data_IF_327466427471
#
_entry.id   IF_327466427471
#
_cell.length_a   1.000
_cell.length_b   1.000
_cell.length_c   1.000
_cell.angle_alpha   90.00
_cell.angle_beta   90.00
_cell.angle_gamma   90.00
#
_symmetry.space_group_name_H-M   'P 1'
#
loop_
_entity.id
_entity.type
_entity.pdbx_description
1 polymer ?
#
# COMPACT_ATOMS: atom_id res chain seq x y z
N UNK A 1 1.16 3.86 -26.71
CA UNK A 1 0.71 4.06 -24.67
C UNK A 1 2.07 3.66 -24.23
N UNK A 2 2.36 5.06 -23.59
CA UNK A 2 3.29 4.81 -22.67
C UNK A 2 2.70 4.20 -21.36
N UNK A 3 3.61 3.50 -20.71
CA UNK A 3 2.94 2.80 -19.52
C UNK A 3 3.94 3.52 -18.89
N UNK A 4 2.86 4.38 -17.77
CA UNK A 4 2.99 4.75 -16.88
C UNK A 4 4.06 3.87 -15.68
N UNK A 5 4.90 5.15 -15.43
CA UNK A 5 5.91 4.30 -14.28
C UNK A 5 5.12 3.86 -13.20
N UNK A 6 5.12 2.92 -12.61
CA UNK A 6 4.48 2.92 -11.72
C UNK A 6 5.03 3.31 -10.35
N UNK A 7 4.40 3.54 -9.28
CA UNK A 7 4.46 4.77 -7.95
C UNK A 7 5.90 4.11 -7.22
N UNK A 8 6.73 5.00 -6.79
CA UNK A 8 7.67 4.13 -5.93
C UNK A 8 7.41 3.73 -4.56
N UNK A 9 7.52 2.99 -3.89
CA UNK A 9 6.70 2.55 -2.66
C UNK A 9 7.71 2.71 -1.80
N UNK A 10 7.72 3.39 -0.89
CA UNK A 10 8.36 4.13 0.78
C UNK A 10 7.59 3.67 1.75
N UNK A 11 8.63 3.18 3.20
CA UNK A 11 7.36 2.45 4.25
C UNK A 11 8.01 3.59 5.29
N UNK A 12 7.23 4.74 6.22
CA UNK A 12 7.34 4.93 7.32
C UNK A 12 8.17 3.98 7.86
N UNK A 13 8.67 4.52 9.03
CA UNK A 13 9.49 3.35 10.05
C UNK A 13 9.07 2.68 10.89
N UNK A 14 8.07 2.56 11.50
CA UNK A 14 6.98 1.78 11.70
C UNK A 14 6.59 0.57 10.89
N UNK A 15 6.33 0.53 9.84
CA UNK A 15 5.61 -0.08 9.00
C UNK A 15 6.96 -1.19 8.09
N UNK A 16 8.05 -0.41 8.16
CA UNK A 16 9.13 -0.82 7.61
C UNK A 16 9.69 -1.89 8.75
N UNK A 17 9.79 -1.54 9.81
CA UNK A 17 9.73 -2.43 11.47
C UNK A 17 8.50 -3.63 11.37
N UNK A 18 8.29 -3.56 11.31
CA UNK A 18 6.81 -4.49 11.13
C UNK A 18 6.58 -5.69 10.11
N UNK A 19 7.26 -5.20 8.89
CA UNK A 19 7.75 -5.58 7.42
C UNK A 19 8.79 -6.79 7.73
N UNK A 20 9.47 -6.12 9.02
CA UNK A 20 10.91 -7.31 8.35
C UNK A 20 10.83 -7.89 9.76
N UNK A 21 9.57 -8.02 10.48
CA UNK A 21 9.15 -9.31 11.64
C UNK A 21 8.43 -10.30 11.00
N UNK A 22 7.73 -9.68 9.54
CA UNK A 22 6.18 -10.96 8.76
C UNK A 22 7.65 -12.32 8.21
N UNK A 23 6.36 -12.89 8.70
CA UNK A 23 6.45 -14.17 8.23
C UNK A 23 6.77 -14.48 6.44
N UNK A 24 7.65 -14.73 5.76
CA UNK A 24 8.29 -14.65 4.37
C UNK A 24 7.07 -14.58 3.53
N UNK A 25 5.69 -15.46 3.64
CA UNK A 25 4.72 -15.21 2.85
C UNK A 25 3.62 -14.41 3.18
N UNK A 26 3.87 -13.28 4.17
CA UNK A 26 3.16 -12.55 4.64
C UNK A 26 3.72 -11.23 3.54
N UNK A 27 5.39 -11.26 4.18
CA UNK A 27 5.94 -10.39 3.11
C UNK A 27 5.73 -10.26 1.67
N UNK A 28 5.72 -11.36 1.41
CA UNK A 28 5.36 -11.86 -0.13
C UNK A 28 3.90 -11.30 -0.36
N UNK A 29 3.44 -11.36 0.15
CA UNK A 29 1.78 -10.66 0.02
C UNK A 29 1.18 -9.10 0.34
N UNK A 30 2.39 -8.55 0.81
CA UNK A 30 2.51 -7.27 1.35
C UNK A 30 3.03 -6.75 -0.02
N UNK A 31 4.16 -6.86 -0.52
CA UNK A 31 4.76 -6.49 -1.95
C UNK A 31 3.83 -6.80 -2.92
N UNK A 32 3.16 -7.73 -3.26
CA UNK A 32 1.95 -8.07 -4.44
C UNK A 32 0.56 -7.23 -4.27
N UNK A 33 -0.05 -6.53 -2.96
CA UNK A 33 -0.90 -5.77 -2.38
C UNK A 33 -0.20 -4.36 -3.36
N UNK A 34 1.14 -4.13 -2.65
CA UNK A 34 1.80 -2.39 -2.76
C UNK A 34 2.23 -2.71 -4.42
N UNK A 35 2.66 -3.77 -5.13
CA UNK A 35 2.97 -3.56 -6.63
C UNK A 35 1.58 -3.14 -7.13
N UNK A 36 0.36 -3.99 -7.04
CA UNK A 36 -0.87 -3.25 -7.58
C UNK A 36 -1.03 -2.13 -7.19
N UNK A 37 -1.12 -1.35 -5.89
CA UNK A 37 -1.21 -0.27 -5.75
C UNK A 37 -0.43 0.63 -6.61
N UNK A 38 0.88 0.44 -6.60
CA UNK A 38 1.67 1.25 -7.59
C UNK A 38 1.30 1.43 -9.04
N UNK A 39 1.08 0.31 -9.48
CA UNK A 39 0.58 0.22 -11.09
C UNK A 39 -0.97 1.17 -11.03
N UNK A 40 -1.56 1.05 -10.24
CA UNK A 40 -3.14 1.75 -10.25
C UNK A 40 -3.49 2.08 -8.79
N UNK A 41 -3.01 3.44 -8.32
CA UNK A 41 -3.55 3.42 -6.72
C UNK A 41 -4.84 3.63 -6.91
N UNK A 42 -5.21 4.82 -7.85
CA UNK A 42 -6.71 5.20 -7.71
C UNK A 42 -7.79 3.62 -8.11
N UNK A 43 -7.48 3.03 -8.91
CA UNK A 43 -8.24 1.92 -9.14
C UNK A 43 -7.56 0.78 -8.50
N UNK A 44 -7.23 0.49 -7.17
CA UNK A 44 -7.11 -0.87 -6.59
C UNK A 44 -8.41 -1.51 -5.56
N UNK A 45 -8.50 -2.22 -6.30
CA UNK A 45 -10.11 -3.18 -5.75
C UNK A 45 -10.65 -3.79 -4.14
N UNK A 46 -9.24 -3.43 -3.61
CA UNK A 46 -9.13 -3.79 -1.89
C UNK A 46 -9.41 -2.43 -1.44
N UNK A 47 -9.16 -1.28 -2.31
CA UNK A 47 -9.90 0.00 -1.22
C UNK A 47 -10.95 -0.27 -0.74
N UNK A 48 -10.96 0.66 0.41
CA UNK A 48 -12.36 1.18 0.94
C UNK A 48 -12.68 2.40 0.38
N UNK A 49 -13.68 2.06 -0.50
CA UNK A 49 -14.37 2.86 -1.61
C UNK A 49 -15.08 4.18 -0.36
N UNK A 50 -15.40 4.02 0.51
CA UNK A 50 -16.31 4.65 1.48
C UNK A 50 -15.52 5.58 2.21
N UNK A 51 -14.18 5.30 1.91
CA UNK A 51 -13.39 5.88 3.09
C UNK A 51 -13.16 7.66 2.47
N UNK A 52 -13.77 8.63 3.54
CA UNK A 52 -14.09 10.39 3.01
C UNK A 52 -12.63 10.89 3.39
N UNK A 53 -11.46 10.50 3.93
CA UNK A 53 -10.42 10.50 3.60
C UNK A 53 -9.36 10.18 2.58
N UNK A 54 -10.43 9.68 1.60
CA UNK A 54 -10.03 8.80 0.49
C UNK A 54 -9.54 9.80 -1.05
N UNK A 55 -9.38 11.04 -0.73
CA UNK A 55 -8.25 11.47 -2.02
C UNK A 55 -6.84 10.76 -2.62
N UNK A 56 -6.17 11.06 -1.20
CA UNK A 56 -4.68 10.68 -1.49
C UNK A 56 -4.39 9.81 -0.45
N UNK A 57 -4.86 9.73 0.80
CA UNK A 57 -4.87 8.71 2.07
C UNK A 57 -5.94 7.36 1.33
N UNK A 58 -5.01 5.82 1.31
CA UNK A 58 -5.56 5.29 0.68
C UNK A 58 -5.49 3.64 1.69
N UNK A 59 -6.32 3.21 2.41
CA UNK A 59 -6.70 1.69 2.77
C UNK A 59 -7.51 0.78 2.29
N UNK A 60 -6.16 -0.39 2.29
CA UNK A 60 -6.64 -1.70 1.71
C UNK A 60 -6.61 -2.65 2.40
N UNK A 61 -7.37 -3.48 2.92
CA UNK A 61 -7.37 -5.13 3.46
C UNK A 61 -7.11 -6.46 2.99
N UNK A 62 -6.72 -6.92 3.28
CA UNK A 62 -6.33 -8.35 2.79
C UNK A 62 -6.76 -9.81 3.44
N UNK A 63 -7.67 -10.34 4.19
CA UNK A 63 -7.77 -11.37 5.10
C UNK A 63 -7.18 -10.48 6.68
N UNK A 64 -6.00 -10.81 6.57
CA UNK A 64 -5.22 -10.38 8.25
C UNK A 64 -4.59 -9.34 8.18
N UNK A 65 -4.12 -8.68 6.77
CA UNK A 65 -3.60 -7.74 6.54
C UNK A 65 -4.17 -6.36 6.29
N UNK A 66 -3.84 -5.44 7.02
CA UNK A 66 -4.25 -4.44 6.25
C UNK A 66 -2.80 -3.18 6.23
N UNK A 67 -3.40 -2.43 5.38
CA UNK A 67 -2.08 -1.32 5.01
C UNK A 67 -2.61 0.30 4.65
N UNK A 68 -2.46 0.99 5.34
CA UNK A 68 -2.58 2.36 5.04
C UNK A 68 -1.43 3.09 4.05
N UNK A 69 -1.48 3.79 2.90
CA UNK A 69 -0.79 4.75 2.49
C UNK A 69 -1.13 6.10 1.78
N UNK A 70 -0.22 7.04 1.85
CA UNK A 70 -0.31 8.05 1.05
C UNK A 70 0.33 8.41 -0.41
N UNK A 71 -0.68 8.44 -1.17
CA UNK A 71 -0.18 8.86 -2.64
C UNK A 71 0.32 10.63 -2.71
N UNK A 72 1.27 10.27 -3.17
CA UNK A 72 2.53 11.74 -3.47
C UNK A 72 2.32 11.64 -4.73
N UNK A 73 1.54 12.55 -5.54
CA UNK A 73 0.99 12.55 -7.05
C UNK A 73 2.27 13.46 -7.64
N UNK A 74 3.14 14.36 -7.11
CA UNK A 74 3.90 15.19 -7.19
C UNK A 74 5.52 14.82 -7.79
N UNK A 75 5.56 13.46 -6.80
CA UNK A 75 6.71 12.59 -6.21
C UNK A 75 6.55 11.23 -6.90
N UNK A 76 5.22 11.13 -7.17
CA UNK A 76 5.34 9.73 -7.94
C UNK A 76 5.81 8.51 -7.22
N UNK A 77 4.90 8.64 -5.74
CA UNK A 77 5.22 7.59 -4.64
C UNK A 77 4.78 7.61 -3.85
N UNK A 78 4.18 5.68 -3.33
CA UNK A 78 3.19 5.76 -2.37
C UNK A 78 3.56 5.10 -0.87
N UNK A 79 3.61 6.41 -0.05
CA UNK A 79 4.14 6.57 1.27
C UNK A 79 3.42 5.50 2.04
N UNK A 80 3.49 4.08 2.51
CA UNK A 80 3.15 3.09 3.36
C UNK A 80 3.66 3.46 4.67
N UNK A 81 2.32 4.29 5.64
CA UNK A 81 2.01 4.68 6.59
C UNK A 81 2.25 3.78 7.95
N UNK A 82 1.04 2.98 7.28
CA UNK A 82 0.64 1.82 8.01
C UNK A 82 0.84 0.32 7.56
N UNK A 83 1.22 -0.67 8.50
CA UNK A 83 1.12 -2.07 7.89
C UNK A 83 0.18 -2.30 9.02
N UNK A 84 -0.27 -3.79 9.04
CA UNK A 84 -0.73 -4.36 10.29
C UNK A 84 -1.34 -5.86 9.49
N UNK A 85 -0.91 -6.81 10.90
CA UNK A 85 -1.19 -7.80 10.80
C UNK A 85 -1.28 -8.41 11.81
N UNK A 86 -2.63 -9.04 11.22
CA UNK A 86 -3.35 -9.78 12.67
C UNK A 86 -3.34 -11.48 13.12
N UNK A 87 -1.81 -11.63 12.75
CA UNK A 87 -1.91 -13.50 12.69
C UNK A 87 -0.32 -13.72 13.12
#
# INVERSE_FOLDING_TARGET
MTAQQPYAVRFSAPAAKLLATLPEPVEDMVWDVLDAAAGNPWGFSRWNADDPEGEDIRHASVGQLSLTYWVNRPLRRLSVLTVTWLG
#
